data_IF_496047629539
#
_entry.id   IF_496047629539
#
_cell.length_a   1.000
_cell.length_b   1.000
_cell.length_c   1.000
_cell.angle_alpha   90.00
_cell.angle_beta   90.00
_cell.angle_gamma   90.00
#
_symmetry.space_group_name_H-M   'P 1'
#
loop_
_entity.id
_entity.type
_entity.pdbx_description
1 polymer ?
#
# COMPACT_ATOMS: atom_id res chain seq x y z
N UNK A 1 34.01 27.62 -11.08
CA UNK A 1 34.39 26.47 -11.35
C UNK A 1 33.40 25.76 -10.18
N UNK A 2 33.17 25.96 -8.94
CA UNK A 2 32.67 25.76 -8.27
C UNK A 2 30.83 25.69 -8.96
N UNK A 3 30.84 26.40 -9.76
CA UNK A 3 29.12 26.13 -10.30
C UNK A 3 28.67 25.19 -11.06
N UNK A 4 29.96 24.97 -11.69
CA UNK A 4 29.90 23.64 -12.69
C UNK A 4 29.19 22.59 -11.66
N UNK A 5 29.81 22.12 -10.36
CA UNK A 5 28.97 21.13 -9.30
C UNK A 5 27.70 21.26 -9.12
N UNK A 6 27.14 22.45 -9.44
CA UNK A 6 25.85 23.00 -8.86
C UNK A 6 24.62 22.21 -9.98
N UNK A 7 25.75 22.42 -11.16
CA UNK A 7 24.89 21.49 -12.50
C UNK A 7 24.41 20.47 -12.08
N UNK A 8 25.32 19.75 -12.43
CA UNK A 8 24.98 17.94 -11.74
C UNK A 8 24.39 17.77 -10.88
N UNK A 9 24.26 18.40 -9.67
CA UNK A 9 23.30 17.63 -8.33
C UNK A 9 22.21 18.09 -8.70
N UNK A 10 21.47 19.34 -9.75
CA UNK A 10 20.34 19.14 -10.29
C UNK A 10 19.79 18.16 -11.43
N UNK A 11 20.23 17.64 -11.81
CA UNK A 11 19.85 16.24 -12.90
C UNK A 11 19.44 15.21 -12.26
N UNK A 12 19.96 14.83 -11.34
CA UNK A 12 19.14 13.37 -10.29
C UNK A 12 17.97 14.26 -10.26
N UNK A 13 17.78 14.73 -9.42
CA UNK A 13 16.38 15.30 -8.79
C UNK A 13 15.28 15.83 -9.99
N UNK A 14 15.73 15.99 -11.12
CA UNK A 14 14.84 15.70 -12.49
C UNK A 14 14.57 14.63 -12.79
N UNK A 15 15.34 13.92 -12.76
CA UNK A 15 15.29 12.45 -12.94
C UNK A 15 13.89 12.04 -12.07
N UNK A 16 14.04 12.01 -10.69
CA UNK A 16 13.47 11.16 -9.83
C UNK A 16 11.87 12.15 -9.69
N UNK A 17 11.73 12.78 -10.39
CA UNK A 17 10.70 13.69 -10.50
C UNK A 17 9.75 13.08 -11.71
N UNK A 18 10.52 12.44 -12.71
CA UNK A 18 9.92 11.95 -13.83
C UNK A 18 9.23 10.40 -13.73
N UNK A 19 9.49 9.43 -12.50
CA UNK A 19 9.00 7.90 -11.99
C UNK A 19 7.99 8.15 -10.84
N UNK A 20 7.33 9.56 -11.30
CA UNK A 20 6.35 9.74 -10.14
C UNK A 20 4.91 9.22 -10.96
N UNK A 21 4.76 8.10 -11.51
CA UNK A 21 3.57 7.63 -12.71
C UNK A 21 2.80 6.89 -11.54
N UNK A 22 2.89 6.17 -10.92
CA UNK A 22 2.10 4.58 -10.27
C UNK A 22 2.16 5.07 -8.95
N UNK A 23 1.85 4.82 -7.68
CA UNK A 23 1.73 3.91 -6.47
C UNK A 23 2.86 3.04 -5.96
N UNK A 24 3.46 3.72 -5.68
CA UNK A 24 4.62 2.87 -5.04
C UNK A 24 4.28 2.34 -3.88
N UNK A 25 4.99 0.94 -3.63
CA UNK A 25 4.47 -0.37 -2.42
C UNK A 25 5.45 0.14 -1.38
N UNK A 26 4.52 0.13 -0.24
CA UNK A 26 5.42 0.38 0.83
C UNK A 26 6.14 -1.18 1.06
N UNK A 27 7.39 -1.44 1.63
CA UNK A 27 7.43 -2.82 1.90
C UNK A 27 6.96 -3.56 3.37
N UNK A 28 6.28 -4.68 2.23
CA UNK A 28 5.48 -5.63 2.82
C UNK A 28 3.99 -5.59 2.38
N UNK A 29 3.69 -4.40 1.28
CA UNK A 29 2.20 -4.25 0.99
C UNK A 29 2.35 -5.59 -0.09
N UNK A 30 2.73 -5.90 -0.61
CA UNK A 30 2.68 -7.14 -1.60
C UNK A 30 2.36 -8.72 -1.19
N UNK A 31 2.63 -8.58 0.22
CA UNK A 31 2.06 -9.61 1.24
C UNK A 31 1.17 -9.27 1.82
N UNK A 32 0.00 -8.64 1.30
CA UNK A 32 -1.15 -7.97 2.16
C UNK A 32 -1.74 -8.72 0.93
N UNK A 33 -2.92 -8.96 1.59
CA UNK A 33 -3.93 -10.41 0.97
C UNK A 33 -5.51 -9.30 0.46
N UNK A 34 -5.77 -9.26 -0.26
CA UNK A 34 -7.08 -8.71 -0.63
C UNK A 34 -8.41 -9.72 -0.97
N UNK A 35 -8.93 -9.75 -0.25
CA UNK A 35 -10.44 -10.82 -0.39
C UNK A 35 -11.55 -10.20 -0.14
N UNK A 36 -12.66 -10.87 -0.93
CA UNK A 36 -14.53 -10.36 -0.56
C UNK A 36 -15.05 -11.09 0.18
N UNK A 37 -14.37 -11.84 0.91
CA UNK A 37 -14.82 -13.40 1.78
C UNK A 37 -14.89 -13.15 2.95
N UNK A 38 -16.28 -12.81 3.95
CA UNK A 38 -16.13 -12.51 5.21
C UNK A 38 -15.53 -13.45 5.94
N UNK A 39 -15.25 -14.91 5.27
CA UNK A 39 -15.23 -16.26 5.79
C UNK A 39 -13.78 -16.11 6.27
N UNK A 40 -12.94 -15.55 5.51
CA UNK A 40 -11.13 -14.82 4.98
C UNK A 40 -10.79 -14.53 6.38
N UNK A 41 -11.63 -13.57 7.20
CA UNK A 41 -11.15 -12.49 8.19
C UNK A 41 -12.09 -12.83 9.46
N UNK A 42 -12.75 -13.68 9.74
CA UNK A 42 -13.54 -14.42 10.64
C UNK A 42 -13.16 -14.42 11.85
N UNK A 43 -11.85 -14.77 11.72
CA UNK A 43 -11.09 -14.94 13.27
C UNK A 43 -10.31 -14.04 13.53
N UNK A 44 -9.78 -12.85 12.84
CA UNK A 44 -9.26 -12.15 12.57
C UNK A 44 -9.18 -10.84 13.55
N UNK A 45 -8.14 -10.04 13.74
CA UNK A 45 -8.38 -8.81 14.18
C UNK A 45 -8.57 -7.38 13.54
N UNK A 46 -9.79 -6.91 13.31
CA UNK A 46 -10.17 -5.57 12.94
C UNK A 46 -9.03 -4.60 12.91
N UNK A 47 -8.48 -3.80 12.30
CA UNK A 47 -7.60 -2.64 12.84
C UNK A 47 -7.91 -1.47 12.41
N UNK A 48 -8.81 -1.37 11.00
CA UNK A 48 -9.79 -0.49 10.42
C UNK A 48 -10.00 0.10 9.48
N UNK A 49 -10.42 0.80 8.62
CA UNK A 49 -10.96 0.60 7.34
C UNK A 49 -9.76 1.77 6.38
N UNK A 50 -9.73 0.82 5.19
CA UNK A 50 -8.57 1.47 4.48
C UNK A 50 -9.41 2.02 3.05
N UNK A 51 -9.20 2.70 2.16
CA UNK A 51 -10.14 3.63 1.09
C UNK A 51 -8.69 3.58 -0.11
N UNK A 52 -8.94 2.91 -1.00
CA UNK A 52 -8.25 2.83 -2.17
C UNK A 52 -8.36 4.39 -2.96
N UNK A 53 -7.67 4.61 -4.05
CA UNK A 53 -7.65 5.40 -4.96
C UNK A 53 -8.31 5.85 -6.04
N UNK A 54 -9.31 6.55 -6.20
CA UNK A 54 -10.51 7.10 -7.08
C UNK A 54 -9.95 7.37 -8.50
N UNK A 55 -10.68 7.64 -9.39
CA UNK A 55 -10.14 8.12 -10.94
C UNK A 55 -8.86 7.76 -11.43
N UNK A 56 -8.47 6.25 -11.57
CA UNK A 56 -7.34 5.45 -11.87
C UNK A 56 -7.76 5.23 -12.89
N UNK A 57 -7.08 4.86 -14.01
CA UNK A 57 -7.45 3.73 -14.97
C UNK A 57 -6.44 2.33 -14.47
N UNK A 58 -6.15 2.60 -13.53
CA UNK A 58 -5.43 1.02 -13.33
C UNK A 58 -5.88 0.36 -11.57
N UNK A 59 -6.61 -0.57 -11.49
CA UNK A 59 -6.90 -1.04 -10.64
C UNK A 59 -6.22 -1.96 -9.78
N UNK A 60 -5.10 -1.77 -10.12
CA UNK A 60 -3.80 -2.02 -9.50
C UNK A 60 -3.54 -1.32 -8.21
N UNK A 61 -3.41 0.22 -8.87
CA UNK A 61 -2.75 1.04 -8.32
C UNK A 61 -4.04 1.47 -7.27
N UNK A 62 -5.43 1.37 -7.06
CA UNK A 62 -6.33 1.79 -6.64
C UNK A 62 -5.79 0.75 -5.34
N UNK A 63 -5.68 -0.74 -5.49
CA UNK A 63 -5.71 -1.10 -4.25
C UNK A 63 -4.49 -1.31 -3.94
N UNK A 64 -3.36 -1.18 -4.63
CA UNK A 64 -1.93 -0.86 -3.59
C UNK A 64 -1.99 0.18 -2.48
N UNK A 65 -2.71 1.08 -2.92
CA UNK A 65 -2.73 2.05 -1.83
C UNK A 65 -3.77 1.37 -0.71
N UNK A 66 -4.59 0.34 -1.12
CA UNK A 66 -5.05 -0.14 0.34
C UNK A 66 -4.26 -0.98 1.30
N UNK A 67 -3.64 -1.52 0.21
CA UNK A 67 -2.74 -2.37 1.11
C UNK A 67 -1.07 -1.81 1.48
N UNK A 68 -0.83 -0.58 1.27
CA UNK A 68 -0.19 0.51 1.69
C UNK A 68 -0.71 0.73 3.31
N UNK A 69 -1.82 1.26 3.07
CA UNK A 69 -2.34 1.63 4.33
C UNK A 69 -2.72 0.26 5.52
N UNK A 70 -3.11 -1.05 5.18
CA UNK A 70 -3.19 -1.59 5.61
C UNK A 70 -2.24 -2.24 6.75
N UNK A 71 -0.53 -2.10 5.95
CA UNK A 71 0.49 -2.27 6.48
C UNK A 71 1.25 -0.83 7.91
N UNK A 72 0.58 0.11 7.30
CA UNK A 72 0.72 1.38 8.24
C UNK A 72 0.07 0.95 9.72
N UNK A 73 -1.09 -0.16 9.39
CA UNK A 73 -2.20 -0.37 10.41
C UNK A 73 -1.47 -1.72 11.06
N UNK A 74 -0.65 -2.16 10.33
CA UNK A 74 -0.10 -3.17 11.36
C UNK A 74 -0.79 -4.76 10.30
N UNK A 75 -1.84 -4.75 9.44
CA UNK A 75 -2.71 -5.43 9.15
C UNK A 75 -1.83 -6.18 7.91
N UNK A 76 -2.12 -7.90 7.59
CA UNK A 76 -1.96 -8.33 6.69
C UNK A 76 -3.33 -9.01 5.38
N UNK A 77 -4.26 -8.46 5.71
CA UNK A 77 -5.24 -8.85 5.03
C UNK A 77 -6.32 -7.81 5.10
N UNK A 78 -6.66 -7.68 3.70
CA UNK A 78 -7.99 -6.58 3.46
C UNK A 78 -8.82 -6.97 3.28
N UNK A 79 -10.53 -6.65 3.33
CA UNK A 79 -11.40 -7.31 3.41
C UNK A 79 -12.53 -6.15 2.35
N UNK A 80 -12.34 -6.26 1.19
CA UNK A 80 -12.58 -5.60 0.49
C UNK A 80 -14.30 -5.59 0.32
N UNK A 81 -15.08 -4.07 0.59
CA UNK A 81 -16.02 -4.10 0.60
C UNK A 81 -17.02 -2.73 -0.14
N UNK A 82 -16.14 -2.94 -1.01
CA UNK A 82 -16.87 -1.57 -2.16
C UNK A 82 -15.27 -1.74 -3.16
N UNK A 83 -15.64 -1.87 -4.35
CA UNK A 83 -14.39 -2.18 -5.20
C UNK A 83 -14.52 -1.59 -6.35
N UNK A 84 -14.86 0.10 -6.12
CA UNK A 84 -14.71 0.83 -6.83
C UNK A 84 -14.95 2.61 -6.21
N UNK A 85 -14.88 3.51 -6.84
CA UNK A 85 -15.53 5.21 -6.50
C UNK A 85 -15.49 5.34 -5.30
N UNK A 86 -14.51 5.36 -4.53
CA UNK A 86 -13.08 4.80 -4.77
C UNK A 86 -13.13 3.48 -3.92
N UNK A 87 -12.21 2.31 -4.49
CA UNK A 87 -12.93 1.11 -3.33
C UNK A 87 -12.18 1.09 -1.99
N UNK A 88 -12.85 0.42 -1.29
CA UNK A 88 -13.22 0.95 0.06
C UNK A 88 -13.09 -0.71 0.71
N UNK A 89 -12.37 -0.65 1.97
CA UNK A 89 -12.31 -2.02 2.52
C UNK A 89 -11.82 -1.99 4.33
N UNK A 90 -11.54 -3.39 5.08
CA UNK A 90 -11.00 -3.27 6.30
C UNK A 90 -10.15 -3.83 6.32
N UNK A 91 -8.91 -3.63 6.86
CA UNK A 91 -7.51 -4.27 7.19
C UNK A 91 -7.70 -4.78 8.35
N UNK A 92 -7.48 -6.15 8.41
CA UNK A 92 -7.14 -6.85 9.68
C UNK A 92 -5.97 -7.49 9.73
N UNK A 93 -5.73 -8.03 10.87
CA UNK A 93 -4.29 -8.95 10.96
C UNK A 93 -4.76 -10.45 11.40
N UNK A 94 -4.77 -11.47 10.11
CA UNK A 94 -5.45 -12.49 10.32
C UNK A 94 -3.68 -13.82 10.67
N UNK A 95 -2.69 -13.14 10.58
CA UNK A 95 -1.04 -14.20 10.94
C UNK A 95 -0.95 -13.30 12.07
N UNK A 96 -0.42 -14.21 13.15
CA UNK A 96 0.44 -13.64 14.35
C UNK A 96 1.71 -13.01 13.62
N UNK A 97 2.01 -12.07 14.66
CA UNK A 97 3.64 -11.61 14.56
C UNK A 97 4.44 -11.94 14.70
N UNK A 98 4.75 -12.52 13.20
CA UNK A 98 5.79 -13.61 13.40
C UNK A 98 7.03 -12.78 13.71
N UNK A 99 7.41 -11.80 13.17
CA UNK A 99 8.82 -11.74 13.63
C UNK A 99 8.79 -11.20 14.95
N UNK A 100 8.00 -11.43 15.78
CA UNK A 100 8.12 -11.36 17.22
C UNK A 100 8.55 -12.59 17.94
N UNK A 101 8.23 -13.72 16.54
CA UNK A 101 8.33 -15.54 17.34
C UNK A 101 9.76 -15.75 16.67
N UNK A 102 10.55 -15.16 16.62
CA UNK A 102 11.55 -15.71 15.62
C UNK A 102 12.48 -15.05 16.67
N UNK A 103 12.45 -15.22 17.47
CA UNK A 103 13.78 -15.09 18.37
C UNK A 103 14.04 -15.66 19.48
#
# INVERSE_FOLDING_TARGET
MPSIHLALLLAPCLLSAGCILSVPSVPGAENVSLTHNDADVASCTVLGNVVGLADTNYVRDERREMQNQAVGLGGDTVLLTRDRDPPKGTAYRCKPSVSQDNH
#
